data_IF_308502803548
#
_entry.id   IF_308502803548
#
_cell.length_a   1.000
_cell.length_b   1.000
_cell.length_c   1.000
_cell.angle_alpha   90.00
_cell.angle_beta   90.00
_cell.angle_gamma   90.00
#
_symmetry.space_group_name_H-M   'P 1'
#
loop_
_entity.id
_entity.type
_entity.pdbx_description
1 polymer ?
#
# COMPACT_ATOMS: atom_id res chain seq x y z
N UNK A 1 -4.57 5.96 -2.10
CA UNK A 1 -3.40 5.28 -3.03
C UNK A 1 -4.33 4.02 -4.64
N UNK A 2 -4.89 4.81 -5.33
CA UNK A 2 -5.90 3.71 -6.02
C UNK A 2 -4.87 3.59 -7.34
N UNK A 3 -3.96 4.13 -7.47
CA UNK A 3 -2.90 3.73 -8.82
C UNK A 3 -2.29 2.33 -8.17
N UNK A 4 -1.77 1.80 -9.11
CA UNK A 4 -2.04 1.53 -10.58
C UNK A 4 -3.57 0.74 -10.76
N UNK A 5 -4.27 0.63 -9.70
CA UNK A 5 -5.69 0.13 -9.86
C UNK A 5 -6.69 1.00 -10.75
N UNK A 6 -7.89 0.28 -11.66
CA UNK A 6 -8.76 0.89 -12.70
C UNK A 6 -9.88 1.78 -11.54
N UNK A 7 -10.00 1.05 -10.43
CA UNK A 7 -11.17 2.30 -9.68
C UNK A 7 -10.54 1.96 -8.04
N UNK A 8 -11.02 2.52 -7.05
CA UNK A 8 -11.61 2.29 -5.78
C UNK A 8 -11.91 1.24 -5.08
N UNK A 9 -12.88 0.79 -5.94
CA UNK A 9 -13.74 -0.53 -5.75
C UNK A 9 -12.55 -1.71 -6.34
N UNK A 10 -12.03 -1.41 -7.21
CA UNK A 10 -10.62 -2.78 -7.49
C UNK A 10 -9.65 -2.78 -6.19
N UNK A 11 -9.01 -1.38 -6.00
CA UNK A 11 -7.94 -1.80 -4.97
C UNK A 11 -8.44 -2.12 -3.67
N UNK A 12 -9.60 -1.49 -3.07
CA UNK A 12 -10.29 -2.58 -2.26
C UNK A 12 -10.47 -3.73 -2.17
N UNK A 13 -11.03 -4.43 -2.83
CA UNK A 13 -11.33 -5.85 -3.38
C UNK A 13 -9.75 -6.28 -3.55
N UNK A 14 -8.08 -5.70 -4.12
CA UNK A 14 -7.38 -6.30 -4.14
C UNK A 14 -7.03 -6.54 -2.81
N UNK A 15 -6.51 -5.15 -2.12
CA UNK A 15 -6.56 -5.12 -0.60
C UNK A 15 -7.25 -6.08 -0.08
N UNK A 16 -8.66 -6.13 -0.06
CA UNK A 16 -9.33 -7.34 1.05
C UNK A 16 -8.84 -9.07 0.68
N UNK A 17 -8.95 -9.33 -0.73
CA UNK A 17 -8.43 -10.67 -0.94
C UNK A 17 -6.79 -10.88 -0.45
N UNK A 18 -5.92 -10.10 -0.11
CA UNK A 18 -4.64 -10.03 0.09
C UNK A 18 -4.32 -9.97 1.59
N UNK A 19 -5.50 -9.52 2.60
CA UNK A 19 -5.73 -9.48 3.83
C UNK A 19 -5.99 -10.81 4.61
N UNK A 20 -6.90 -11.24 3.40
CA UNK A 20 -7.81 -12.94 3.88
C UNK A 20 -6.16 -13.70 3.67
N UNK A 21 -6.33 -14.79 4.39
CA UNK A 21 -5.01 -15.91 3.98
C UNK A 21 -5.84 -17.12 2.83
N UNK A 22 -6.24 -16.57 2.09
CA UNK A 22 -7.09 -17.05 1.00
C UNK A 22 -5.94 -17.78 0.12
N UNK A 23 -5.73 -18.88 -0.01
CA UNK A 23 -5.11 -19.55 -1.48
C UNK A 23 -4.98 -19.23 -2.63
N UNK A 24 -4.06 -19.00 -3.74
CA UNK A 24 -4.08 -18.61 -4.89
C UNK A 24 -4.64 -19.48 -5.53
N UNK A 25 -5.17 -20.82 -5.37
CA UNK A 25 -6.27 -21.48 -6.39
C UNK A 25 -7.66 -20.89 -5.99
N UNK A 26 -7.85 -20.38 -4.61
CA UNK A 26 -9.39 -19.80 -4.70
C UNK A 26 -9.37 -18.79 -5.09
N UNK A 27 -8.32 -17.80 -5.36
CA UNK A 27 -8.38 -16.37 -5.72
C UNK A 27 -8.60 -16.45 -7.51
N UNK A 28 -7.93 -17.25 -7.88
CA UNK A 28 -7.74 -17.67 -9.36
C UNK A 28 -9.66 -18.00 -9.64
N UNK A 29 -9.97 -19.04 -9.02
CA UNK A 29 -11.61 -19.48 -9.19
C UNK A 29 -12.32 -18.47 -9.02
N UNK A 30 -12.35 -17.28 -7.88
CA UNK A 30 -12.90 -16.16 -8.01
C UNK A 30 -12.98 -15.08 -8.68
N UNK A 31 -11.61 -15.08 -9.22
CA UNK A 31 -11.27 -14.12 -10.18
C UNK A 31 -11.99 -14.41 -11.50
N UNK A 32 -12.41 -15.67 -11.96
CA UNK A 32 -12.91 -16.56 -13.42
C UNK A 32 -14.49 -16.61 -13.38
N UNK A 33 -15.41 -16.11 -12.17
CA UNK A 33 -16.31 -16.28 -11.85
C UNK A 33 -17.16 -14.97 -12.97
N UNK A 34 -18.55 -15.48 -13.32
CA UNK A 34 -19.18 -14.95 -14.52
C UNK A 34 -19.54 -13.59 -13.85
N UNK A 35 -19.67 -13.37 -12.98
CA UNK A 35 -19.78 -12.01 -12.33
C UNK A 35 -18.33 -10.98 -12.72
N UNK A 36 -17.15 -11.25 -12.49
CA UNK A 36 -16.71 -10.53 -13.38
C UNK A 36 -16.54 -9.39 -14.80
N UNK A 37 -17.59 -10.18 -15.67
CA UNK A 37 -17.66 -9.69 -16.85
C UNK A 37 -18.85 -8.10 -16.71
N UNK A 38 -19.09 -8.13 -15.71
CA UNK A 38 -19.97 -7.29 -15.42
C UNK A 38 -19.29 -5.97 -14.32
N UNK A 39 -17.95 -6.45 -14.00
CA UNK A 39 -17.40 -5.37 -13.46
C UNK A 39 -16.03 -5.26 -14.07
N UNK A 40 -15.13 -3.42 -14.20
CA UNK A 40 -13.80 -3.16 -14.75
C UNK A 40 -13.07 -3.72 -13.82
N UNK A 41 -12.84 -5.17 -13.61
CA UNK A 41 -11.89 -6.00 -12.78
C UNK A 41 -10.30 -5.96 -13.92
N UNK A 42 -9.19 -4.85 -13.77
CA UNK A 42 -8.00 -5.39 -14.61
C UNK A 42 -7.74 -7.13 -13.98
N UNK A 43 -8.07 -7.66 -12.99
CA UNK A 43 -7.32 -8.77 -12.81
C UNK A 43 -7.55 -9.61 -12.83
N UNK A 44 -6.91 -10.68 -13.58
CA UNK A 44 -7.49 -12.05 -14.37
C UNK A 44 -6.58 -13.15 -13.52
N UNK A 45 -5.85 -12.97 -12.42
CA UNK A 45 -4.95 -14.67 -11.69
C UNK A 45 -4.70 -13.58 -10.17
N UNK A 46 -4.20 -14.42 -9.58
CA UNK A 46 -3.73 -14.46 -8.11
C UNK A 46 -2.18 -13.92 -8.38
N UNK A 47 -1.80 -14.61 -9.71
CA UNK A 47 -0.25 -14.09 -10.13
C UNK A 47 -0.28 -12.56 -10.58
N UNK A 48 -1.29 -11.94 -11.47
CA UNK A 48 -1.36 -10.79 -11.95
C UNK A 48 -1.80 -9.96 -10.15
N UNK A 49 -2.51 -10.06 -9.64
CA UNK A 49 -2.77 -9.36 -8.40
C UNK A 49 -2.04 -9.20 -7.94
N UNK A 50 -0.82 -10.41 -6.97
CA UNK A 50 0.68 -10.23 -6.69
C UNK A 50 1.46 -9.33 -7.21
N UNK A 51 1.82 -9.92 -8.74
CA UNK A 51 2.49 -8.59 -9.42
C UNK A 51 2.34 -7.02 -9.55
N UNK A 52 0.81 -7.12 -9.95
CA UNK A 52 0.59 -5.62 -9.54
C UNK A 52 0.83 -4.36 -8.03
N UNK A 53 0.48 -5.81 -7.03
CA UNK A 53 1.00 -4.90 -6.13
C UNK A 53 2.83 -4.71 -5.78
N UNK A 54 3.16 -5.64 -6.37
CA UNK A 54 4.76 -6.10 -6.40
C UNK A 54 5.31 -4.93 -7.21
N UNK A 55 4.57 -4.14 -8.18
CA UNK A 55 4.99 -2.99 -8.65
C UNK A 55 4.59 -1.31 -8.08
N UNK A 56 3.66 -1.76 -7.49
CA UNK A 56 3.18 -0.46 -6.96
C UNK A 56 4.35 -0.09 -6.22
N UNK A 57 4.62 1.65 -6.46
CA UNK A 57 5.61 2.01 -5.65
C UNK A 57 6.07 1.69 -4.43
N UNK A 58 7.01 1.29 -3.73
CA UNK A 58 7.18 1.13 -2.18
C UNK A 58 6.93 2.78 -1.53
N UNK A 59 6.64 2.57 -0.28
CA UNK A 59 6.58 4.40 0.61
C UNK A 59 8.33 3.85 0.62
N UNK A 60 8.79 5.59 1.34
CA UNK A 60 10.09 5.36 1.50
C UNK A 60 10.78 4.18 2.88
N UNK A 61 11.91 3.96 2.84
CA UNK A 61 12.56 2.64 3.67
C UNK A 61 12.01 2.98 4.86
N UNK A 62 11.58 1.82 5.99
CA UNK A 62 11.77 1.86 7.16
C UNK A 62 13.38 2.06 7.43
N UNK A 63 13.61 3.27 8.46
CA UNK A 63 15.51 3.08 9.23
C UNK A 63 14.87 3.50 10.68
N UNK A 64 16.24 2.65 11.18
CA UNK A 64 16.46 2.56 12.18
C UNK A 64 17.88 3.29 13.15
N UNK A 65 17.60 3.32 14.26
CA UNK A 65 19.02 4.00 14.69
C UNK A 65 18.84 4.05 16.27
N UNK A 66 19.55 4.03 16.96
CA UNK A 66 19.64 4.20 18.39
C UNK A 66 19.84 5.21 18.94
N UNK A 67 18.65 5.55 20.26
CA UNK A 67 19.09 6.39 20.55
C UNK A 67 18.91 6.32 22.54
N UNK A 68 19.45 7.63 22.48
CA UNK A 68 19.39 7.37 24.38
C UNK A 68 18.67 8.54 24.85
N UNK A 69 17.37 7.81 25.78
CA UNK A 69 15.93 8.30 26.36
C UNK A 69 17.01 9.51 27.44
N UNK A 70 16.71 10.69 28.07
CA UNK A 70 17.33 11.41 28.97
C UNK A 70 17.13 10.64 30.24
N UNK A 71 15.75 9.72 30.61
CA UNK A 71 15.37 9.01 31.80
C UNK A 71 16.35 7.40 32.02
N UNK A 72 16.77 7.26 30.88
CA UNK A 72 17.04 5.81 30.38
C UNK A 72 18.52 5.86 29.82
N UNK A 73 19.41 6.33 30.15
CA UNK A 73 21.44 6.87 29.54
C UNK A 73 22.41 5.61 29.29
N UNK A 74 20.98 4.26 30.34
CA UNK A 74 22.11 3.10 30.10
C UNK A 74 20.94 2.10 29.62
N UNK A 75 20.11 2.58 28.90
CA UNK A 75 19.16 1.89 28.39
C UNK A 75 18.51 2.05 26.80
N UNK A 76 20.17 1.91 25.71
CA UNK A 76 19.68 2.37 24.37
C UNK A 76 18.73 1.72 23.57
N UNK A 77 17.21 2.67 23.35
CA UNK A 77 15.99 2.11 22.46
C UNK A 77 16.59 2.43 21.00
N UNK A 78 15.81 2.04 20.38
CA UNK A 78 15.88 1.39 18.58
C UNK A 78 14.85 2.09 18.26
N UNK A 79 14.76 3.73 17.40
CA UNK A 79 14.02 4.02 16.88
C UNK A 79 13.66 3.88 15.34
N UNK A 80 12.70 3.59 15.36
CA UNK A 80 12.44 2.98 13.67
C UNK A 80 11.46 4.24 13.03
N UNK A 81 12.37 4.70 12.09
CA UNK A 81 12.20 5.84 11.07
C UNK A 81 11.51 5.79 9.98
N UNK A 82 10.61 7.01 9.60
CA UNK A 82 11.00 6.88 7.92
C UNK A 82 11.48 8.84 7.74
N UNK A 83 12.20 8.90 6.61
CA UNK A 83 12.39 9.96 6.42
C UNK A 83 11.39 10.94 5.91
N UNK A 84 10.72 12.26 6.94
CA UNK A 84 9.46 12.97 6.78
C UNK A 84 9.32 13.97 5.23
N UNK A 85 10.79 14.13 5.10
CA UNK A 85 10.46 14.90 3.67
C UNK A 85 10.34 13.98 2.13
N UNK A 86 10.63 12.68 2.11
CA UNK A 86 10.85 11.99 1.53
C UNK A 86 9.25 10.95 1.38
N UNK A 87 8.60 10.84 2.53
CA UNK A 87 7.42 10.25 2.99
C UNK A 87 6.50 10.93 2.75
N UNK A 88 6.75 12.71 2.87
CA UNK A 88 5.87 14.12 1.92
C UNK A 88 6.02 14.06 0.95
N UNK A 89 7.02 13.61 0.16
CA UNK A 89 7.12 14.00 -1.36
C UNK A 89 6.11 12.99 -1.68
N UNK A 90 6.46 11.68 -1.27
CA UNK A 90 5.64 10.33 -1.76
C UNK A 90 4.25 10.72 -1.94
N UNK A 91 3.71 10.82 -0.51
CA UNK A 91 2.18 11.65 -0.51
C UNK A 91 1.91 12.64 -1.46
N UNK A 92 2.69 13.77 -1.87
CA UNK A 92 2.13 15.02 -2.51
C UNK A 92 2.41 14.65 -4.02
N UNK A 93 3.36 13.47 -4.75
CA UNK A 93 2.99 12.92 -5.76
C UNK A 93 2.02 11.69 -6.09
N UNK A 94 1.53 11.64 -5.43
CA UNK A 94 -0.04 10.61 -5.38
C UNK A 94 -1.08 11.35 -5.94
N UNK A 95 -1.87 11.04 -7.05
CA UNK A 95 -2.84 12.18 -7.43
C UNK A 95 -3.99 12.55 -7.00
N UNK A 96 -4.37 11.49 -5.67
CA UNK A 96 -5.03 10.86 -4.59
C UNK A 96 -5.05 11.82 -3.71
N UNK A 97 -4.00 12.58 -3.60
CA UNK A 97 -4.26 13.72 -2.60
C UNK A 97 -4.31 15.40 -2.87
N UNK A 98 -4.23 15.45 -4.24
CA UNK A 98 -4.47 16.32 -5.38
C UNK A 98 -5.37 17.85 -4.68
N UNK A 99 -6.22 17.30 -4.10
CA UNK A 99 -6.87 18.24 -3.81
C UNK A 99 -7.22 18.41 -1.99
N UNK A 100 -6.33 17.43 -1.33
CA UNK A 100 -6.56 17.36 0.24
C UNK A 100 -5.20 18.42 0.88
N UNK A 101 -4.91 18.99 0.04
CA UNK A 101 -3.74 20.14 0.56
C UNK A 101 -4.53 21.45 0.47
N UNK A 102 -4.61 21.30 1.93
CA UNK A 102 -5.11 22.61 2.67
C UNK A 102 -3.57 23.36 2.97
N UNK A 103 -3.10 23.74 2.25
CA UNK A 103 -1.54 24.60 2.91
C UNK A 103 -2.22 26.27 3.33
N UNK A 104 -2.40 26.66 4.57
CA UNK A 104 -2.63 27.95 4.76
C UNK A 104 -1.35 28.59 5.11
N UNK A 105 -0.79 29.50 4.48
CA UNK A 105 0.81 30.30 4.53
C UNK A 105 0.43 30.80 6.06
#
# INVERSE_FOLDING_TARGET
>A
PSAPWVSEEEWELARWLMSVNISQGVIDCFLKLSWKHGNLLSLSSAKELHAKIQSMPGGPPWLSTEIMLKDALNEPQTLYYQNVVEVANTLFQNPSFKDCTNFTP
#
